data_IF_549204924000
#
_entry.id   IF_549204924000
#
_cell.length_a   1.000
_cell.length_b   1.000
_cell.length_c   1.000
_cell.angle_alpha   90.00
_cell.angle_beta   90.00
_cell.angle_gamma   90.00
#
_symmetry.space_group_name_H-M   'P 1'
#
loop_
_entity.id
_entity.type
_entity.pdbx_description
1 polymer ?
#
# COMPACT_ATOMS: atom_id res chain seq x y z
N UNK A 1 0.98 19.11 -12.64
CA UNK A 1 0.18 18.97 -11.62
C UNK A 1 0.96 19.79 -10.44
N UNK A 2 0.62 20.66 -9.32
CA UNK A 2 0.93 21.07 -8.61
C UNK A 2 0.89 20.40 -7.30
N UNK A 3 1.83 20.08 -6.38
CA UNK A 3 1.89 19.20 -5.58
C UNK A 3 1.76 20.03 -4.17
N UNK A 4 0.32 19.50 -3.08
CA UNK A 4 0.23 20.86 -2.14
C UNK A 4 0.02 19.48 -1.05
N UNK A 5 0.10 19.88 -0.13
CA UNK A 5 -0.15 18.34 1.58
C UNK A 5 -1.71 18.46 1.42
N UNK A 6 -2.38 19.06 0.50
CA UNK A 6 -4.04 18.63 0.17
C UNK A 6 -4.32 17.28 -0.47
N UNK A 7 -3.34 17.83 -1.56
CA UNK A 7 -3.45 16.91 -2.92
C UNK A 7 -2.84 15.55 -2.52
N UNK A 8 -1.57 15.92 -2.06
CA UNK A 8 -0.97 14.28 -1.48
C UNK A 8 -2.10 13.56 0.04
N UNK A 9 -2.66 14.61 0.81
CA UNK A 9 -3.55 13.78 1.61
C UNK A 9 -4.71 13.14 1.11
N UNK A 10 -5.30 13.29 -0.07
CA UNK A 10 -6.69 12.89 -0.89
C UNK A 10 -5.86 11.88 -1.53
N UNK A 11 -4.27 11.54 -1.49
CA UNK A 11 -3.76 10.74 -2.55
C UNK A 11 -4.02 9.39 -1.46
N UNK A 12 -3.45 9.78 -0.07
CA UNK A 12 -3.46 9.10 1.26
C UNK A 12 -4.64 8.32 1.15
N UNK A 13 -5.64 8.81 1.11
CA UNK A 13 -6.80 8.42 1.09
C UNK A 13 -7.76 7.39 0.19
N UNK A 14 -7.14 8.08 -0.81
CA UNK A 14 -7.37 7.26 -1.87
C UNK A 14 -6.55 5.94 -1.73
N UNK A 15 -5.28 5.84 -1.35
CA UNK A 15 -4.46 4.50 -0.54
C UNK A 15 -5.23 3.58 0.10
N UNK A 16 -6.31 4.18 1.13
CA UNK A 16 -7.14 3.91 2.30
C UNK A 16 -7.81 3.02 1.77
N UNK A 17 -8.66 3.59 0.77
CA UNK A 17 -9.94 3.18 0.18
C UNK A 17 -9.72 2.46 -0.49
N UNK A 18 -8.49 2.21 -1.48
CA UNK A 18 -7.91 0.53 -2.06
C UNK A 18 -7.37 -0.13 -1.33
N UNK A 19 -7.14 0.11 -0.07
CA UNK A 19 -6.51 -0.73 1.15
C UNK A 19 -7.91 -1.72 1.35
N UNK A 20 -8.57 -0.76 1.69
CA UNK A 20 -9.79 -1.37 2.12
C UNK A 20 -10.60 -2.37 1.08
N UNK A 21 -10.48 -1.79 -0.38
CA UNK A 21 -11.06 -3.02 -1.07
C UNK A 21 -10.27 -4.25 -1.25
N UNK A 22 -8.72 -4.06 -0.87
CA UNK A 22 -7.88 -5.26 -1.44
C UNK A 22 -8.47 -6.15 0.15
N UNK A 23 -8.29 -5.73 0.99
CA UNK A 23 -8.61 -6.56 2.48
C UNK A 23 -9.74 -7.27 2.59
N UNK A 24 -10.38 -6.48 1.90
CA UNK A 24 -11.91 -6.98 1.48
C UNK A 24 -12.38 -8.06 1.07
N UNK A 25 -10.97 -8.83 0.30
CA UNK A 25 -11.54 -9.82 -0.22
C UNK A 25 -11.11 -11.04 0.84
N UNK A 26 -11.99 -11.98 0.31
CA UNK A 26 -12.04 -12.89 1.35
C UNK A 26 -11.25 -13.78 0.47
N UNK A 27 -10.16 -15.21 1.34
CA UNK A 27 -10.16 -15.91 0.87
C UNK A 27 -10.83 -17.49 0.47
N UNK A 28 -11.25 -17.96 -0.37
CA UNK A 28 -12.49 -19.15 -0.03
C UNK A 28 -12.22 -20.16 1.36
N UNK A 29 -13.28 -20.67 1.96
CA UNK A 29 -12.95 -21.50 3.28
C UNK A 29 -12.72 -23.21 2.32
N UNK A 30 -11.40 -23.39 2.75
CA UNK A 30 -11.08 -24.99 1.95
C UNK A 30 -11.55 -25.78 2.68
N UNK A 31 -11.63 -25.71 3.81
CA UNK A 31 -11.52 -26.79 5.01
C UNK A 31 -12.28 -27.90 5.06
N UNK A 32 -13.73 -27.94 4.42
CA UNK A 32 -14.49 -28.71 3.52
C UNK A 32 -13.38 -30.00 2.66
N UNK A 33 -12.96 -29.64 1.91
CA UNK A 33 -12.09 -29.80 0.81
C UNK A 33 -11.10 -30.59 1.52
N UNK A 34 -10.03 -29.49 1.99
CA UNK A 34 -9.18 -30.22 2.63
C UNK A 34 -9.53 -31.64 3.27
N UNK A 35 -10.64 -31.50 4.43
CA UNK A 35 -11.05 -32.54 5.29
C UNK A 35 -11.33 -34.02 4.18
N UNK A 36 -12.06 -33.55 3.09
CA UNK A 36 -12.58 -34.81 2.37
C UNK A 36 -11.14 -35.14 1.41
N UNK A 37 -9.99 -35.17 1.36
CA UNK A 37 -8.85 -35.03 0.75
C UNK A 37 -8.06 -36.06 1.93
N UNK A 38 -8.29 -36.29 3.09
CA UNK A 38 -7.70 -37.22 4.38
C UNK A 38 -6.95 -37.54 4.03
N UNK A 39 -5.60 -38.31 3.79
CA UNK A 39 -4.92 -39.57 3.13
C UNK A 39 -4.30 -39.09 2.39
N UNK A 40 -4.41 -37.93 1.49
CA UNK A 40 -3.98 -38.40 0.19
C UNK A 40 -3.28 -36.64 0.50
N UNK A 41 -1.96 -36.58 -0.43
CA UNK A 41 -0.99 -35.19 0.15
C UNK A 41 -1.03 -34.50 -0.35
N UNK A 42 -2.56 -34.14 -1.47
CA UNK A 42 -3.37 -32.98 -2.28
C UNK A 42 -3.47 -32.29 -0.77
N UNK A 43 -4.53 -32.68 0.29
CA UNK A 43 -4.76 -32.10 1.40
C UNK A 43 -3.59 -31.08 2.07
N UNK A 44 -2.87 -31.45 2.33
CA UNK A 44 -1.51 -30.61 2.66
C UNK A 44 -0.66 -29.94 1.46
N UNK A 45 -0.85 -29.98 0.14
CA UNK A 45 -0.67 -29.23 -0.35
C UNK A 45 -1.53 -27.67 -0.73
N UNK A 46 -2.55 -28.19 -0.04
CA UNK A 46 -4.19 -27.61 -0.40
C UNK A 46 -4.24 -26.27 0.67
N UNK A 47 -3.98 -26.94 1.54
CA UNK A 47 -3.82 -26.40 3.09
C UNK A 47 -2.52 -24.93 3.14
N UNK A 48 -1.30 -25.85 2.67
CA UNK A 48 -0.48 -24.85 2.69
C UNK A 48 -0.51 -23.63 1.48
N UNK A 49 -1.55 -23.97 0.46
CA UNK A 49 -1.89 -22.84 -0.88
C UNK A 49 -2.80 -21.96 -0.25
N UNK A 50 -3.93 -22.26 0.42
CA UNK A 50 -4.42 -21.35 1.61
C UNK A 50 -3.95 -20.36 2.62
N UNK A 51 -3.17 -21.12 2.85
CA UNK A 51 -2.47 -20.45 4.26
C UNK A 51 -1.49 -19.03 3.65
N UNK A 52 -0.76 -19.67 2.09
CA UNK A 52 0.00 -19.06 1.40
C UNK A 52 -0.82 -17.37 0.83
N UNK A 53 -2.05 -17.91 0.70
CA UNK A 53 -3.26 -16.74 0.25
C UNK A 53 -3.16 -15.99 0.99
N UNK A 54 -3.48 -16.32 2.31
CA UNK A 54 -4.21 -15.50 3.49
C UNK A 54 -2.72 -14.53 3.39
N UNK A 55 -1.72 -15.57 3.81
CA UNK A 55 -0.33 -13.99 4.21
C UNK A 55 -0.27 -13.41 3.23
N UNK A 56 -0.58 -13.49 1.52
CA UNK A 56 -0.19 -12.73 0.33
C UNK A 56 -1.22 -11.43 1.07
N UNK A 57 -2.47 -11.34 0.76
CA UNK A 57 -3.45 -10.31 1.61
C UNK A 57 -3.04 -9.75 2.01
N UNK A 58 -2.88 -10.32 3.41
CA UNK A 58 -2.20 -9.30 4.69
C UNK A 58 -0.57 -8.64 4.60
N UNK A 59 -0.18 -9.40 3.71
CA UNK A 59 1.26 -8.11 3.53
C UNK A 59 0.96 -7.24 2.14
N UNK A 60 0.46 -7.46 1.13
CA UNK A 60 -0.16 -6.77 0.45
C UNK A 60 -0.54 -5.23 1.50
N UNK A 61 -1.99 -5.63 2.10
CA UNK A 61 -2.61 -5.01 2.97
C UNK A 61 -1.74 -3.95 3.47
N UNK A 62 -0.61 -4.85 4.30
CA UNK A 62 0.35 -3.64 5.23
C UNK A 62 0.94 -2.82 4.61
N UNK A 63 1.26 -3.35 2.54
CA UNK A 63 2.42 -2.58 1.45
C UNK A 63 1.04 -0.84 1.68
N UNK A 64 -0.15 -1.53 1.72
CA UNK A 64 -1.18 -0.14 1.12
C UNK A 64 -1.00 0.55 2.21
N UNK A 65 -1.36 0.16 3.59
CA UNK A 65 -1.31 0.66 4.92
C UNK A 65 0.04 2.22 4.61
N UNK A 66 0.61 1.19 4.80
CA UNK A 66 2.51 1.90 4.89
C UNK A 66 2.78 3.30 3.60
N UNK A 67 1.99 2.83 2.38
CA UNK A 67 1.66 4.23 1.92
C UNK A 67 1.00 5.17 2.15
N UNK A 68 0.19 4.57 2.45
CA UNK A 68 -1.04 6.17 2.75
C UNK A 68 -0.16 6.38 3.86
N UNK A 69 0.73 5.81 4.67
CA UNK A 69 1.03 6.90 6.29
C UNK A 69 2.31 7.75 5.46
N UNK A 70 3.09 7.43 4.90
CA UNK A 70 3.75 7.64 4.27
C UNK A 70 3.59 9.39 3.35
N UNK A 71 2.02 9.12 2.73
CA UNK A 71 1.73 9.91 2.45
C UNK A 71 1.23 11.14 3.31
N UNK A 72 0.89 10.58 4.10
CA UNK A 72 0.49 11.61 5.72
C UNK A 72 1.78 12.03 6.34
N UNK A 73 2.89 11.41 6.35
CA UNK A 73 3.83 12.35 6.91
C UNK A 73 4.50 13.15 6.09
N UNK A 74 4.48 12.81 4.67
CA UNK A 74 4.81 13.56 3.43
C UNK A 74 4.28 15.06 3.65
N UNK A 75 3.14 14.91 3.38
CA UNK A 75 2.23 16.19 3.47
C UNK A 75 2.24 16.87 5.05
N UNK A 76 2.34 16.34 6.31
CA UNK A 76 2.56 16.82 7.33
C UNK A 76 4.15 17.86 7.26
N UNK A 77 4.77 16.56 6.99
CA UNK A 77 6.24 17.65 6.38
C UNK A 77 6.14 18.92 5.98
N UNK A 78 5.66 19.11 4.94
CA UNK A 78 5.35 19.76 4.04
C UNK A 78 4.85 21.27 4.60
N UNK A 79 3.62 20.60 5.10
CA UNK A 79 2.85 21.98 6.55
C UNK A 79 3.76 22.26 6.96
N UNK A 80 4.50 21.40 7.58
CA UNK A 80 5.90 22.43 8.64
C UNK A 80 6.86 23.14 8.28
N UNK A 81 7.28 22.75 6.61
CA UNK A 81 8.20 23.24 6.32
C UNK A 81 7.72 24.68 5.50
N UNK A 82 6.11 24.72 5.10
CA UNK A 82 5.77 26.16 4.85
C UNK A 82 5.59 26.99 5.75
N UNK A 83 5.17 26.35 7.00
CA UNK A 83 5.32 27.05 8.40
C UNK A 83 6.47 27.83 9.04
N UNK A 84 7.59 27.06 8.28
CA UNK A 84 9.20 27.81 9.09
C UNK A 84 9.28 29.17 8.01
N UNK A 85 9.10 28.40 6.58
CA UNK A 85 9.35 29.36 5.13
C UNK A 85 7.79 29.16 4.20
N UNK A 86 6.98 30.42 4.23
CA UNK A 86 6.12 30.42 4.00
C UNK A 86 6.27 30.38 2.16
N UNK A 87 5.84 29.15 1.63
CA UNK A 87 5.79 29.02 -0.20
C UNK A 87 6.95 28.46 -0.47
N UNK A 88 7.67 28.13 0.45
CA UNK A 88 9.37 26.81 -0.08
C UNK A 88 8.53 25.91 -0.88
N UNK A 89 7.51 25.11 -0.27
CA UNK A 89 6.95 23.90 -1.02
C UNK A 89 5.31 24.51 -1.57
N UNK A 90 4.57 25.58 -1.09
CA UNK A 90 3.55 25.56 -1.88
C UNK A 90 3.69 26.89 -3.15
N UNK A 91 4.65 27.40 -3.37
CA UNK A 91 4.73 28.02 -4.29
C UNK A 91 5.89 27.94 -4.94
N UNK A 92 6.75 27.03 -5.05
CA UNK A 92 7.99 26.58 -5.90
C UNK A 92 7.44 25.20 -6.83
N UNK A 93 7.33 25.75 -8.00
CA UNK A 93 7.34 24.41 -9.46
C UNK A 93 8.18 23.04 -9.20
N UNK A 94 9.72 23.55 -9.02
CA UNK A 94 10.25 22.75 -8.30
C UNK A 94 10.42 21.46 -7.76
N UNK A 95 10.04 22.14 -6.26
CA UNK A 95 10.09 21.48 -5.19
C UNK A 95 8.91 20.31 -5.53
N UNK A 96 7.20 20.81 -6.22
CA UNK A 96 6.39 20.02 -6.40
C UNK A 96 6.64 18.75 -7.23
N UNK A 97 7.50 18.83 -8.72
CA UNK A 97 8.53 18.45 -9.24
C UNK A 97 9.03 17.46 -8.33
N UNK A 98 10.22 17.25 -7.86
CA UNK A 98 11.33 16.51 -6.93
C UNK A 98 9.87 15.67 -5.95
N UNK A 99 9.17 16.25 -5.44
CA UNK A 99 8.32 15.30 -4.50
C UNK A 99 7.18 14.36 -5.40
N UNK A 100 6.92 14.90 -6.87
CA UNK A 100 6.06 13.77 -7.49
C UNK A 100 7.15 12.79 -8.05
N UNK A 101 8.39 12.96 -8.51
CA UNK A 101 9.49 12.20 -8.60
C UNK A 101 9.75 11.20 -7.05
N UNK A 102 9.77 11.39 -6.10
CA UNK A 102 9.98 10.61 -5.28
C UNK A 102 8.87 9.59 -4.67
N UNK A 103 7.52 10.36 -4.80
CA UNK A 103 6.02 9.46 -4.90
C UNK A 103 5.80 8.29 -6.11
N UNK A 104 6.64 8.63 -6.91
CA UNK A 104 6.45 7.61 -8.06
C UNK A 104 7.65 6.80 -7.59
N UNK A 105 9.47 7.07 -7.26
CA UNK A 105 9.75 5.62 -6.87
C UNK A 105 9.64 5.24 -5.79
N UNK A 106 8.89 5.62 -4.79
CA UNK A 106 8.14 4.80 -3.65
C UNK A 106 7.09 3.74 -4.26
N UNK A 107 6.41 4.72 -5.40
CA UNK A 107 5.52 3.16 -5.59
C UNK A 107 5.90 2.31 -6.53
N UNK A 108 7.50 2.88 -7.14
CA UNK A 108 8.25 1.22 -7.93
C UNK A 108 8.71 0.03 -7.38
N UNK A 109 9.49 0.76 -5.88
CA UNK A 109 9.76 0.06 -4.71
C UNK A 109 8.60 -0.92 -4.21
N UNK A 110 7.51 -0.51 -4.57
CA UNK A 110 6.37 -1.33 -3.96
C UNK A 110 5.92 -2.61 -5.13
N UNK A 111 6.69 -2.13 -6.04
CA UNK A 111 6.40 -3.27 -7.47
C UNK A 111 7.19 -4.23 -7.64
N UNK A 112 8.70 -3.51 -7.23
CA UNK A 112 10.03 -4.86 -6.76
C UNK A 112 9.88 -5.52 -5.66
N UNK A 113 9.18 -6.60 -5.52
CA UNK A 113 9.09 -7.41 -4.60
C UNK A 113 10.11 -8.23 -5.13
N UNK A 114 11.18 -8.67 -4.61
CA UNK A 114 12.56 -10.21 -5.11
C UNK A 114 11.13 -11.23 -5.23
N UNK A 115 10.82 -11.45 -6.49
CA UNK A 115 10.56 -12.88 -6.75
C UNK A 115 10.84 -13.93 -6.10
N UNK A 116 10.60 -15.68 -5.75
CA UNK A 116 11.27 -16.55 -5.35
C UNK A 116 12.28 -16.94 -6.53
#
# INVERSE_FOLDING_TARGET
MKITPENVRAGADRISAENTTVTGVDVPDATAAMAGLTGFKTAATLADAHDATKSSFKVVGGRYERMAQLCRDTANTFELADLIAPGLVSASPWMSKKIGDGLTAMGDLNRTTPGP
#
